data_IF_006641120894
#
_entry.id   IF_006641120894
#
_cell.length_a   1.000
_cell.length_b   1.000
_cell.length_c   1.000
_cell.angle_alpha   90.00
_cell.angle_beta   90.00
_cell.angle_gamma   90.00
#
_symmetry.space_group_name_H-M   'P 1'
#
loop_
_entity.id
_entity.type
_entity.pdbx_description
1 polymer ?
#
# COMPACT_ATOMS: atom_id res chain seq x y z
N UNK A 1 6.74 -15.66 11.20
CA UNK A 1 6.27 -15.24 10.54
C UNK A 1 4.72 -15.25 10.72
N UNK A 2 4.12 -14.29 11.33
CA UNK A 2 3.25 -13.78 11.98
C UNK A 2 1.61 -13.15 11.20
N UNK A 3 1.78 -14.32 10.23
CA UNK A 3 0.28 -13.29 9.26
C UNK A 3 -0.65 -12.70 9.93
N UNK A 4 -0.96 -13.51 10.66
CA UNK A 4 -2.22 -12.35 11.72
C UNK A 4 -1.80 -10.84 12.28
N UNK A 5 -0.61 -10.93 12.89
CA UNK A 5 0.12 -10.11 12.85
C UNK A 5 0.24 -9.04 11.53
N UNK A 6 1.09 -9.26 10.57
CA UNK A 6 1.09 -8.65 9.15
C UNK A 6 -0.08 -8.07 8.68
N UNK A 7 -1.38 -9.16 8.59
CA UNK A 7 -2.12 -8.65 8.38
C UNK A 7 -3.38 -7.45 8.76
N UNK A 8 -3.25 -7.34 10.21
CA UNK A 8 -3.44 -6.40 11.27
C UNK A 8 -2.65 -4.90 10.72
N UNK A 9 -1.52 -5.28 10.85
CA UNK A 9 -0.93 -3.73 10.66
C UNK A 9 -1.17 -3.48 8.91
N UNK A 10 -1.13 -4.39 8.19
CA UNK A 10 -1.75 -4.17 6.71
C UNK A 10 -2.66 -2.99 6.69
N UNK A 11 -4.10 -3.38 7.40
CA UNK A 11 -5.06 -3.48 7.78
C UNK A 11 -5.01 -1.54 8.19
N UNK A 12 -4.10 -1.54 9.40
CA UNK A 12 -3.80 -0.34 9.83
C UNK A 12 -3.16 0.53 9.09
N UNK A 13 -1.85 0.18 8.19
CA UNK A 13 -1.48 1.16 7.52
C UNK A 13 -2.40 1.66 6.32
N UNK A 14 -3.46 0.87 5.92
CA UNK A 14 -4.26 1.39 4.91
C UNK A 14 -5.47 2.44 5.39
N UNK A 15 -5.67 2.11 6.91
CA UNK A 15 -6.58 2.78 7.44
C UNK A 15 -6.22 4.12 8.04
N UNK A 16 -5.28 4.45 8.41
CA UNK A 16 -4.20 5.23 9.12
C UNK A 16 -3.61 6.32 8.35
N UNK A 17 -3.50 5.87 7.23
CA UNK A 17 -3.82 6.75 5.62
C UNK A 17 -4.78 6.73 4.88
N UNK A 18 -6.11 6.77 5.08
CA UNK A 18 -7.51 6.84 4.58
C UNK A 18 -7.55 6.00 3.07
N UNK A 19 -6.68 5.42 2.93
CA UNK A 19 -6.69 4.12 1.84
C UNK A 19 -7.61 3.24 1.64
N UNK A 20 -8.66 3.31 1.74
CA UNK A 20 -9.86 2.14 1.65
C UNK A 20 -10.30 2.00 0.24
N UNK A 21 -10.80 2.88 -0.19
CA UNK A 21 -11.11 2.92 -1.38
C UNK A 21 -10.28 2.32 -2.52
N UNK A 22 -8.89 2.62 -2.18
CA UNK A 22 -7.42 1.81 -3.27
C UNK A 22 -7.30 0.19 -2.61
N UNK A 23 -8.22 0.07 -1.89
CA UNK A 23 -8.06 -1.41 -1.99
C UNK A 23 -9.04 -2.29 -2.09
N UNK A 24 -9.09 -3.98 -2.60
CA UNK A 24 -10.22 -4.59 -2.42
C UNK A 24 -10.08 -5.66 -1.36
N UNK A 25 -11.41 -6.14 -0.78
CA UNK A 25 -11.28 -7.38 -0.34
C UNK A 25 -11.64 -8.55 -1.01
N UNK A 26 -11.00 -9.65 -1.54
CA UNK A 26 -11.95 -10.89 -1.75
C UNK A 26 -13.71 -11.01 -0.89
N UNK A 27 -13.44 -10.84 0.13
CA UNK A 27 -14.81 -11.16 1.00
C UNK A 27 -15.37 -9.95 1.39
N UNK A 28 -15.49 -8.96 0.24
CA UNK A 28 -15.94 -7.68 0.12
C UNK A 28 -15.36 -6.14 1.13
N UNK A 29 -15.72 -5.94 2.89
CA UNK A 29 -14.77 -5.60 3.34
C UNK A 29 -13.54 -5.80 3.67
N UNK A 30 -12.70 -4.78 3.45
CA UNK A 30 -10.82 -5.23 4.41
C UNK A 30 -11.15 -5.61 5.72
N UNK A 31 -11.91 -4.89 6.30
CA UNK A 31 -12.14 -5.31 7.62
C UNK A 31 -12.13 -7.09 7.77
N UNK A 32 -12.85 -7.59 6.84
CA UNK A 32 -13.09 -9.23 6.68
C UNK A 32 -12.46 -9.59 6.12
N UNK A 33 -11.33 -9.31 5.77
CA UNK A 33 -10.05 -10.35 5.17
C UNK A 33 -9.42 -11.22 6.16
N UNK A 34 -9.49 -12.39 5.86
CA UNK A 34 -8.40 -13.30 6.69
C UNK A 34 -7.45 -13.14 6.68
N UNK A 35 -6.74 -13.24 5.28
CA UNK A 35 -5.60 -13.14 5.35
C UNK A 35 -4.83 -12.10 4.49
N UNK A 36 -3.64 -11.51 4.11
CA UNK A 36 -3.04 -10.57 3.01
C UNK A 36 -3.65 -10.80 1.73
N UNK A 37 -3.62 -11.58 1.44
CA UNK A 37 -4.14 -12.23 -0.12
C UNK A 37 -5.52 -11.82 -0.37
N UNK A 38 -6.13 -12.00 0.40
CA UNK A 38 -7.54 -11.31 0.18
C UNK A 38 -7.73 -10.32 0.05
N UNK A 39 -6.48 -9.28 0.48
CA UNK A 39 -6.72 -7.68 0.06
C UNK A 39 -5.36 -8.02 -1.39
N UNK A 40 -6.23 -6.91 -2.18
CA UNK A 40 -5.56 -6.20 -3.58
C UNK A 40 -5.98 -5.03 -3.57
N UNK A 41 -5.22 -4.11 -4.18
CA UNK A 41 -4.74 -2.82 -4.64
C UNK A 41 -5.47 -2.99 -6.15
N UNK A 42 -6.59 -1.54 -5.84
CA UNK A 42 -7.62 -1.66 -7.03
C UNK A 42 -7.28 -0.56 -7.90
N UNK A 43 -6.27 -1.25 -8.52
CA UNK A 43 -5.79 -0.77 -9.52
C UNK A 43 -6.40 0.41 -10.63
N UNK A 44 -7.49 -0.24 -10.88
CA UNK A 44 -8.14 0.78 -12.41
C UNK A 44 -8.89 1.84 -11.32
N UNK A 45 -9.29 1.91 -9.87
CA UNK A 45 -9.71 2.94 -9.37
C UNK A 45 -8.71 3.76 -9.38
N UNK A 46 -6.80 3.59 -8.78
CA UNK A 46 -5.91 3.88 -8.80
C UNK A 46 -5.82 5.14 -10.03
N UNK A 47 -6.32 3.96 -11.59
CA UNK A 47 -5.47 4.82 -12.35
C UNK A 47 -7.16 5.82 -12.96
N UNK A 48 -8.01 5.57 -12.70
CA UNK A 48 -9.46 6.37 -13.11
C UNK A 48 -9.57 7.91 -12.08
N UNK A 49 -8.93 7.48 -10.52
CA UNK A 49 -8.89 9.11 -9.94
C UNK A 49 -7.39 9.89 -10.36
N UNK A 50 -6.31 9.23 -10.49
CA UNK A 50 -4.80 9.36 -11.66
C UNK A 50 -5.62 10.50 -12.87
N UNK A 51 -6.30 9.84 -13.51
CA UNK A 51 -6.89 10.94 -14.49
C UNK A 51 -7.57 11.61 -14.53
N UNK A 52 -8.53 12.16 -13.09
CA UNK A 52 -9.24 12.81 -12.73
C UNK A 52 -8.51 14.02 -13.15
N UNK A 53 -9.53 15.18 -13.35
CA UNK A 53 -8.85 16.74 -13.40
C UNK A 53 -8.13 17.14 -11.92
N UNK A 54 -8.07 16.43 -10.80
CA UNK A 54 -7.73 17.10 -9.61
C UNK A 54 -6.31 15.50 -9.14
N UNK A 55 -6.37 14.28 -10.36
CA UNK A 55 -5.72 13.48 -9.82
C UNK A 55 -5.59 13.26 -8.69
N UNK A 56 -5.05 11.86 -8.35
CA UNK A 56 -4.79 11.37 -6.56
C UNK A 56 -4.71 12.72 -5.77
N UNK A 57 -6.23 12.55 -5.03
CA UNK A 57 -6.80 13.85 -3.74
C UNK A 57 -6.09 13.30 -2.50
N UNK A 58 -4.48 12.51 -2.44
CA UNK A 58 -4.05 12.11 -1.59
C UNK A 58 -2.91 13.41 -1.09
N UNK A 59 -2.79 13.66 -0.04
CA UNK A 59 -1.68 14.24 0.65
C UNK A 59 -0.48 13.33 0.22
N UNK A 60 0.83 14.42 0.48
CA UNK A 60 2.32 13.48 -0.26
C UNK A 60 2.62 12.56 1.13
N UNK A 61 1.93 12.66 1.91
CA UNK A 61 2.67 11.11 2.87
C UNK A 61 1.99 9.97 2.90
N UNK A 62 0.12 10.11 2.48
CA UNK A 62 -0.32 9.11 1.70
C UNK A 62 -0.16 8.67 0.69
N UNK A 63 -0.12 9.18 -0.07
CA UNK A 63 0.41 9.08 -1.83
C UNK A 63 1.81 7.81 -1.83
N UNK A 64 2.78 8.64 -1.18
CA UNK A 64 3.73 7.21 -0.40
C UNK A 64 3.64 6.08 0.11
N UNK A 65 2.54 6.26 0.93
CA UNK A 65 1.82 4.88 1.23
C UNK A 65 1.64 4.15 0.26
N UNK A 66 0.86 4.47 -0.36
CA UNK A 66 -0.14 3.39 -1.00
C UNK A 66 0.75 3.29 -2.17
N UNK A 67 1.86 4.24 -2.61
CA UNK A 67 3.09 3.60 -3.84
C UNK A 67 3.89 2.74 -3.03
N UNK A 68 3.91 2.62 -1.76
CA UNK A 68 5.07 1.25 -1.49
C UNK A 68 3.89 0.26 -1.18
N UNK A 69 2.86 0.35 -0.95
CA UNK A 69 1.67 -0.46 -0.54
C UNK A 69 1.60 -1.48 -2.20
N UNK A 70 1.54 -0.94 -2.99
CA UNK A 70 0.90 -1.11 -4.68
C UNK A 70 2.19 -1.89 -4.88
N UNK A 71 3.47 -1.28 -4.51
CA UNK A 71 4.68 -2.15 -4.66
C UNK A 71 4.76 -3.57 -4.09
N UNK A 72 4.29 -3.08 -3.25
CA UNK A 72 4.62 -5.00 -2.67
C UNK A 72 4.19 -6.25 -3.48
N UNK A 73 2.75 -5.52 -3.88
CA UNK A 73 2.07 -6.49 -4.54
C UNK A 73 2.42 -6.64 -6.04
N UNK A 74 2.95 -4.96 -6.75
CA UNK A 74 2.82 -5.41 -8.42
C UNK A 74 4.03 -4.03 -8.55
N UNK A 75 4.86 -4.45 -8.09
CA UNK A 75 6.13 -3.35 -8.49
C UNK A 75 6.28 -2.84 -9.92
N UNK A 76 6.14 -3.01 -10.64
CA UNK A 76 6.06 -2.82 -12.04
C UNK A 76 4.73 -1.68 -12.65
N UNK A 77 3.26 -1.98 -11.64
CA UNK A 77 1.87 -0.48 -11.53
C UNK A 77 2.89 -0.12 -10.58
N UNK A 78 3.27 -0.13 -9.53
CA UNK A 78 3.26 0.95 -8.41
C UNK A 78 4.41 2.20 -9.62
N UNK A 79 5.74 1.59 -10.69
CA UNK A 79 6.91 2.17 -11.33
C UNK A 79 5.71 3.20 -12.53
N UNK A 80 4.76 2.26 -12.86
CA UNK A 80 4.01 2.87 -14.14
C UNK A 80 2.84 4.11 -13.49
N UNK A 81 2.19 4.03 -12.63
CA UNK A 81 0.77 4.67 -11.54
C UNK A 81 2.18 5.78 -11.23
N UNK A 82 2.95 5.86 -10.37
CA UNK A 82 3.22 6.73 -9.61
C UNK A 82 4.93 7.38 -10.34
N UNK A 83 5.47 6.94 -11.72
CA UNK A 83 6.30 7.38 -12.57
C UNK A 83 7.19 7.55 -11.81
N UNK A 84 7.93 6.49 -10.62
CA UNK A 84 8.53 6.57 -9.42
C UNK A 84 9.11 5.19 -9.86
N UNK A 85 9.95 4.97 -10.47
CA UNK A 85 10.94 3.62 -10.46
C UNK A 85 11.10 2.55 -9.29
N UNK A 86 11.09 1.41 -8.96
CA UNK A 86 11.63 0.40 -7.54
C UNK A 86 12.83 1.14 -7.13
N UNK A 87 13.52 1.83 -7.79
CA UNK A 87 14.79 2.44 -7.50
C UNK A 87 14.89 3.62 -6.43
N UNK A 88 13.73 4.25 -6.59
CA UNK A 88 13.57 5.51 -5.66
C UNK A 88 12.40 5.02 -4.33
N UNK A 89 12.52 3.54 -4.08
CA UNK A 89 11.44 3.15 -2.72
C UNK A 89 12.46 4.14 -1.60
N UNK A 90 13.43 3.87 -1.54
CA UNK A 90 14.52 4.23 -0.45
C UNK A 90 14.47 5.66 0.09
N UNK A 91 14.51 6.77 -1.19
CA UNK A 91 13.93 7.85 -1.09
C UNK A 91 12.67 8.39 -0.70
N UNK A 92 11.49 7.20 -1.44
CA UNK A 92 10.01 7.44 -1.15
C UNK A 92 10.19 6.88 0.90
N UNK A 93 10.85 6.24 1.08
CA UNK A 93 10.66 5.90 2.61
C UNK A 93 11.72 6.67 3.55
N UNK A 94 12.26 7.82 3.03
CA UNK A 94 12.77 9.17 3.50
C UNK A 94 11.99 10.32 3.40
N UNK A 95 11.19 10.20 2.74
CA UNK A 95 10.43 11.11 2.70
C UNK A 95 9.37 10.96 3.42
N UNK A 96 8.79 10.03 4.00
CA UNK A 96 7.59 9.78 4.72
C UNK A 96 8.09 10.37 6.54
N UNK A 97 6.47 11.04 6.59
CA UNK A 97 6.67 11.23 8.25
C UNK A 97 6.70 9.73 9.23
N UNK A 98 7.11 10.31 10.37
CA UNK A 98 7.89 9.35 11.22
C UNK A 98 6.36 8.09 11.64
N UNK A 99 5.29 8.88 11.33
CA UNK A 99 4.36 7.87 12.11
C UNK A 99 4.43 6.43 10.70
N UNK A 100 4.31 7.00 9.50
CA UNK A 100 3.96 5.88 7.93
C UNK A 100 5.51 5.40 8.06
N UNK A 101 6.95 5.66 8.75
CA UNK A 101 7.76 4.45 8.76
C UNK A 101 8.16 3.93 9.19
N UNK A 102 7.43 4.37 11.05
CA UNK A 102 6.71 2.89 11.52
C UNK A 102 6.02 1.98 11.25
N UNK A 103 4.92 2.14 10.88
CA UNK A 103 3.87 1.55 10.20
C UNK A 103 4.48 0.36 9.07
N UNK A 104 5.52 0.90 7.97
CA UNK A 104 6.22 0.37 6.84
C UNK A 104 7.10 -0.78 7.28
N UNK A 105 8.10 -0.17 8.89
CA UNK A 105 8.73 -1.14 9.68
C UNK A 105 8.13 -2.25 10.33
N UNK A 106 6.86 -2.09 10.73
CA UNK A 106 6.21 -2.81 10.99
C UNK A 106 5.86 -4.13 10.64
N UNK A 107 5.37 -3.76 9.28
CA UNK A 107 4.92 -4.94 7.90
C UNK A 107 5.88 -5.50 7.49
N UNK A 108 7.34 -4.82 7.16
CA UNK A 108 8.93 -5.11 6.43
C UNK A 108 9.11 -6.50 7.75
N UNK A 109 8.65 -5.87 9.06
CA UNK A 109 9.29 -6.88 10.20
C UNK A 109 8.30 -8.00 10.23
N UNK A 110 7.12 -8.21 9.97
CA UNK A 110 6.35 -9.14 10.56
C UNK A 110 6.14 -10.16 9.29
N UNK A 111 6.49 -9.64 7.82
CA UNK A 111 6.77 -10.63 7.18
C UNK A 111 7.76 -10.27 5.74
N UNK A 112 8.86 -10.22 6.46
CA UNK A 112 10.30 -10.45 5.46
C UNK A 112 10.32 -11.30 4.47
N UNK A 113 9.78 -11.11 3.21
CA UNK A 113 9.73 -11.84 1.83
C UNK A 113 8.34 -11.91 1.12
N UNK A 114 7.09 -10.65 1.24
CA UNK A 114 6.42 -10.69 0.23
C UNK A 114 6.80 -10.84 -1.17
N UNK A 115 6.04 -11.92 -1.72
CA UNK A 115 6.41 -12.21 -2.74
C UNK A 115 7.70 -13.49 -3.28
N UNK A 116 8.07 -14.32 -2.35
CA UNK A 116 8.12 -14.98 -2.22
C UNK A 116 7.44 -16.64 -2.20
N UNK A 117 6.90 -17.15 -3.30
CA UNK A 117 6.29 -17.90 -3.86
C UNK A 117 7.32 -18.92 -4.59
#
# INVERSE_FOLDING_TARGET
MNETAFLENLKDAIRYNQLEWYFTAETGDIQDAQGHYDLNPAIDVIREDQADSGGLKLSHAQRRMLMILVALWEGHIADELFGEGLGSLSLAIQSMDKNNRTLLSELIVTYPGWGQS
#
